data_IF_281913329071
#
_entry.id   IF_281913329071
#
_cell.length_a   1.000
_cell.length_b   1.000
_cell.length_c   1.000
_cell.angle_alpha   90.00
_cell.angle_beta   90.00
_cell.angle_gamma   90.00
#
_symmetry.space_group_name_H-M   'P 1'
#
loop_
_entity.id
_entity.type
_entity.pdbx_description
1 polymer ?
#
# COMPACT_ATOMS: atom_id res chain seq x y z
N UNK A 1 -62.76 56.03 10.13
CA UNK A 1 -62.89 55.66 11.65
C UNK A 1 -62.39 54.68 12.46
N UNK A 2 -61.30 55.68 13.43
CA UNK A 2 -60.88 55.34 14.65
C UNK A 2 -59.99 54.02 14.29
N UNK A 3 -58.79 54.35 15.26
CA UNK A 3 -58.26 54.96 16.49
C UNK A 3 -56.92 53.66 16.45
N UNK A 4 -55.56 54.10 15.79
CA UNK A 4 -54.90 54.52 16.89
C UNK A 4 -54.48 53.75 17.97
N UNK A 5 -53.43 53.32 18.04
CA UNK A 5 -52.89 52.95 19.53
C UNK A 5 -51.85 52.37 19.57
N UNK A 6 -50.78 53.06 19.64
CA UNK A 6 -49.45 53.33 19.91
C UNK A 6 -48.88 52.45 21.00
N UNK A 7 -47.98 51.79 21.34
CA UNK A 7 -47.38 51.28 22.62
C UNK A 7 -46.00 50.81 21.87
N UNK A 8 -45.39 51.72 22.36
CA UNK A 8 -43.82 51.75 22.45
C UNK A 8 -43.16 50.80 22.97
N UNK A 9 -41.97 50.22 22.57
CA UNK A 9 -40.86 49.31 23.27
C UNK A 9 -40.64 49.48 24.34
N UNK A 10 -40.69 48.40 25.42
CA UNK A 10 -39.55 48.30 26.39
C UNK A 10 -38.41 47.67 26.41
N UNK A 11 -37.06 48.52 26.38
CA UNK A 11 -35.74 48.69 26.32
C UNK A 11 -35.99 47.53 27.99
N UNK A 12 -34.92 46.56 27.87
CA UNK A 12 -34.97 45.43 28.57
C UNK A 12 -33.47 45.53 28.38
N UNK A 13 -32.24 46.04 28.57
CA UNK A 13 -31.43 45.73 28.56
C UNK A 13 -30.83 44.80 28.95
N UNK A 14 -31.24 43.00 28.73
CA UNK A 14 -30.29 42.14 29.17
C UNK A 14 -28.72 41.95 29.77
N UNK A 15 -28.24 42.37 30.43
CA UNK A 15 -26.41 41.94 30.66
C UNK A 15 -26.54 40.91 30.39
N UNK A 16 -25.70 40.66 29.46
CA UNK A 16 -24.65 39.46 29.06
C UNK A 16 -23.78 39.60 30.13
N UNK A 17 -24.16 38.63 31.09
CA UNK A 17 -23.14 37.92 31.91
C UNK A 17 -21.95 37.45 31.33
N UNK A 18 -21.32 37.73 31.39
CA UNK A 18 -19.89 37.40 30.77
C UNK A 18 -19.49 36.39 32.11
N UNK A 19 -20.54 34.74 32.02
CA UNK A 19 -19.37 33.77 32.48
C UNK A 19 -18.42 33.97 32.59
N UNK A 20 -17.53 34.27 33.41
CA UNK A 20 -16.26 33.94 33.51
C UNK A 20 -16.38 32.10 34.27
N UNK A 21 -15.88 31.06 33.32
CA UNK A 21 -15.98 30.26 33.31
C UNK A 21 -14.95 29.81 34.16
N UNK A 22 -14.96 29.86 35.53
CA UNK A 22 -14.31 29.69 36.60
C UNK A 22 -13.45 27.88 36.08
N UNK A 23 -12.34 28.13 35.01
CA UNK A 23 -11.47 27.04 34.47
C UNK A 23 -11.17 26.27 35.96
N UNK A 24 -12.07 24.94 35.88
CA UNK A 24 -11.82 24.07 37.11
C UNK A 24 -10.05 23.66 37.13
N UNK A 25 -8.89 24.26 38.43
CA UNK A 25 -8.35 24.07 38.65
C UNK A 25 -7.53 21.95 38.20
N UNK A 26 -6.69 22.17 37.63
CA UNK A 26 -6.16 20.81 37.40
C UNK A 26 -4.96 20.69 38.37
N UNK A 27 -4.46 19.50 39.15
CA UNK A 27 -3.79 19.15 40.22
C UNK A 27 -3.29 17.47 39.83
N UNK A 28 -2.03 17.01 39.29
CA UNK A 28 -1.42 15.70 38.96
C UNK A 28 -1.51 15.26 40.42
N UNK A 29 -1.23 16.09 41.42
CA UNK A 29 -0.94 15.69 42.90
C UNK A 29 -2.39 14.91 43.56
N UNK A 30 -3.18 14.96 42.70
CA UNK A 30 -4.44 14.40 43.53
C UNK A 30 -5.09 13.29 42.40
N UNK A 31 -3.89 12.91 41.50
CA UNK A 31 -4.29 11.57 40.46
C UNK A 31 -3.97 10.52 41.15
N UNK A 32 -4.62 9.23 41.02
CA UNK A 32 -4.27 7.98 41.09
C UNK A 32 -2.18 7.83 41.30
N UNK A 33 -2.17 6.89 42.00
CA UNK A 33 -0.72 6.67 41.71
C UNK A 33 0.24 6.81 40.88
N UNK A 34 -0.15 6.24 39.81
CA UNK A 34 0.54 5.88 38.69
C UNK A 34 0.02 7.05 37.56
N UNK A 35 -0.18 7.78 37.86
CA UNK A 35 -0.38 9.37 37.07
C UNK A 35 0.44 10.54 37.44
N UNK A 36 0.72 10.40 38.92
CA UNK A 36 0.60 11.22 39.55
C UNK A 36 2.13 12.20 39.05
N UNK A 37 3.11 11.64 38.55
CA UNK A 37 4.21 11.35 38.36
C UNK A 37 4.81 11.43 36.43
N UNK A 38 3.38 10.97 36.29
CA UNK A 38 3.30 11.42 34.35
C UNK A 38 4.02 13.15 34.00
N UNK A 39 5.22 13.11 33.36
CA UNK A 39 6.00 14.66 32.86
C UNK A 39 4.84 14.71 32.40
N UNK A 40 3.79 14.31 31.39
CA UNK A 40 2.94 15.10 30.78
C UNK A 40 1.76 15.85 31.02
N UNK A 41 1.18 15.19 32.46
CA UNK A 41 0.20 15.62 32.84
C UNK A 41 0.49 16.93 33.87
N UNK A 42 2.06 16.99 34.10
CA UNK A 42 2.31 18.13 34.92
C UNK A 42 2.63 19.49 34.72
N UNK A 43 2.43 19.31 32.92
CA UNK A 43 2.37 20.75 32.27
C UNK A 43 0.86 21.65 32.00
N UNK A 44 -0.32 20.34 32.83
CA UNK A 44 -1.44 21.66 33.08
C UNK A 44 -1.71 22.07 34.33
N UNK A 45 -2.58 22.91 34.01
CA UNK A 45 -2.67 23.92 35.16
C UNK A 45 -4.27 24.08 35.22
N UNK A 46 -5.14 23.55 34.41
CA UNK A 46 -6.38 23.35 34.20
C UNK A 46 -7.10 22.10 33.31
N UNK A 47 -8.25 21.86 34.15
CA UNK A 47 -9.07 20.74 33.32
C UNK A 47 -9.24 21.38 31.64
N UNK A 48 -9.61 22.46 31.62
CA UNK A 48 -10.16 22.81 29.93
C UNK A 48 -8.79 22.70 29.02
N UNK A 49 -7.84 23.24 29.70
CA UNK A 49 -6.51 22.64 28.80
C UNK A 49 -6.51 21.17 28.78
N UNK A 50 -6.57 20.31 29.37
CA UNK A 50 -6.23 18.87 29.55
C UNK A 50 -7.59 18.72 28.65
N UNK A 51 -8.12 18.80 28.89
CA UNK A 51 -9.32 18.55 27.83
C UNK A 51 -9.08 19.07 26.77
N UNK A 52 -8.49 20.10 26.24
CA UNK A 52 -7.95 20.53 24.81
C UNK A 52 -7.02 20.00 24.34
N UNK A 53 -6.23 19.74 25.02
CA UNK A 53 -5.08 18.96 24.92
C UNK A 53 -5.53 17.13 24.04
N UNK A 54 -5.94 16.84 24.82
CA UNK A 54 -7.04 15.70 24.60
C UNK A 54 -7.93 15.21 23.16
N UNK A 55 -8.47 16.23 23.07
CA UNK A 55 -9.03 16.20 21.66
C UNK A 55 -8.33 16.72 20.90
N UNK A 56 -7.15 17.89 20.61
CA UNK A 56 -6.64 18.05 19.56
C UNK A 56 -5.65 16.37 19.65
N UNK A 57 -4.98 15.85 20.42
CA UNK A 57 -4.16 14.50 19.98
C UNK A 57 -5.21 13.19 19.95
N UNK A 58 -6.24 13.51 19.60
CA UNK A 58 -7.39 12.60 19.05
C UNK A 58 -7.59 12.86 17.79
N UNK A 59 -7.70 14.21 17.24
CA UNK A 59 -7.54 14.94 16.05
C UNK A 59 -6.40 14.20 15.23
N UNK A 60 -5.58 14.67 15.73
CA UNK A 60 -4.28 14.92 15.84
C UNK A 60 -3.78 12.89 14.79
N UNK A 61 -4.49 11.67 15.90
CA UNK A 61 -4.41 10.66 15.48
C UNK A 61 -5.00 9.90 14.74
N UNK A 62 -6.35 11.00 14.20
CA UNK A 62 -7.15 10.43 13.33
C UNK A 62 -8.78 9.35 13.75
N UNK A 63 -8.41 10.12 15.26
CA UNK A 63 -10.22 9.23 15.86
C UNK A 63 -10.19 7.95 16.43
N UNK A 64 -9.37 6.83 15.87
CA UNK A 64 -9.79 5.92 16.37
C UNK A 64 -8.00 4.95 16.40
N UNK A 65 -7.56 5.33 18.01
CA UNK A 65 -6.64 4.04 18.35
C UNK A 65 -6.66 2.84 17.74
N UNK A 66 -7.21 1.96 17.39
CA UNK A 66 -7.35 0.62 17.22
C UNK A 66 -6.81 0.79 15.70
N UNK A 67 -6.73 2.23 14.93
CA UNK A 67 -6.24 2.09 13.37
C UNK A 67 -4.51 2.51 13.45
N UNK A 68 -4.47 2.89 14.71
CA UNK A 68 -2.92 3.71 14.43
C UNK A 68 -2.14 2.43 14.83
N UNK A 69 -1.08 2.83 14.45
CA UNK A 69 0.30 1.10 14.06
C UNK A 69 1.35 1.76 15.19
N UNK A 70 1.58 1.16 15.79
CA UNK A 70 2.80 1.29 16.42
C UNK A 70 4.32 0.80 15.70
N UNK A 71 5.23 1.61 15.37
CA UNK A 71 6.45 1.55 14.69
C UNK A 71 7.00 0.89 16.09
N UNK A 72 7.80 -0.63 15.87
CA UNK A 72 8.96 -1.07 16.60
C UNK A 72 9.71 -0.27 16.69
N UNK A 73 10.25 -0.34 18.25
CA UNK A 73 11.96 0.24 18.93
C UNK A 73 13.12 -0.64 18.17
N UNK A 74 13.94 -0.12 18.38
CA UNK A 74 15.40 -0.94 18.01
C UNK A 74 15.54 -2.28 19.42
N UNK A 75 15.20 -3.44 18.06
CA UNK A 75 15.17 -4.53 19.26
C UNK A 75 13.69 -5.42 19.80
N UNK A 76 12.80 -4.70 19.23
CA UNK A 76 11.21 -5.09 19.08
C UNK A 76 11.34 -6.32 17.69
N UNK A 77 10.22 -7.08 17.85
CA UNK A 77 9.54 -7.71 17.22
C UNK A 77 8.82 -6.67 15.89
N UNK A 78 8.37 -7.01 14.74
CA UNK A 78 8.06 -6.19 13.84
C UNK A 78 6.52 -7.08 12.95
N UNK A 79 6.82 -8.40 13.77
CA UNK A 79 5.37 -8.92 13.91
C UNK A 79 4.12 -8.66 13.55
N UNK A 80 4.43 -7.43 14.86
CA UNK A 80 2.85 -7.03 15.18
C UNK A 80 2.44 -5.88 13.90
N UNK A 81 3.62 -5.51 13.32
CA UNK A 81 3.65 -4.03 12.87
C UNK A 81 3.26 -4.51 11.33
N UNK A 82 4.13 -5.83 10.90
CA UNK A 82 3.49 -6.45 9.57
C UNK A 82 2.36 -7.34 9.62
N UNK A 83 1.73 -7.52 10.35
CA UNK A 83 0.50 -8.12 10.93
C UNK A 83 -0.57 -7.18 10.51
N UNK A 84 -0.84 -5.99 11.22
CA UNK A 84 -1.40 -4.70 10.98
C UNK A 84 -1.55 -4.20 9.79
N UNK A 85 -0.45 -4.11 8.94
CA UNK A 85 -0.54 -3.46 7.51
C UNK A 85 -0.88 -4.55 6.48
N UNK A 86 -1.06 -5.89 6.91
CA UNK A 86 -2.03 -6.74 6.08
C UNK A 86 -0.68 -7.82 5.60
N UNK A 87 0.24 -8.04 6.28
CA UNK A 87 0.83 -9.34 6.35
C UNK A 87 0.06 -10.90 6.65
N UNK A 88 -0.51 -12.00 5.73
CA UNK A 88 -0.35 -12.77 6.51
C UNK A 88 0.00 -13.60 7.70
N UNK A 89 -0.87 -14.04 8.55
CA UNK A 89 -0.12 -14.79 9.81
C UNK A 89 1.16 -15.70 9.59
N UNK A 90 0.79 -16.50 8.76
CA UNK A 90 2.21 -17.54 7.93
C UNK A 90 1.96 -17.16 6.50
N UNK A 91 3.18 -17.96 5.97
CA UNK A 91 3.47 -17.84 4.71
C UNK A 91 2.50 -18.81 3.17
N UNK A 92 2.01 -19.60 4.40
CA UNK A 92 0.40 -20.33 3.27
C UNK A 92 -0.28 -19.60 3.36
N UNK A 93 -0.57 -18.99 4.23
CA UNK A 93 -1.94 -17.18 3.85
C UNK A 93 -1.80 -16.47 2.80
N UNK A 94 -1.19 -16.23 2.14
CA UNK A 94 -0.84 -15.91 0.88
C UNK A 94 -1.64 -16.70 -0.38
N UNK A 95 -2.73 -15.52 -1.08
CA UNK A 95 -3.39 -16.39 -2.08
C UNK A 95 -2.97 -15.73 -3.32
N UNK A 96 -1.93 -16.84 -4.19
CA UNK A 96 -1.67 -16.32 -5.33
C UNK A 96 -2.11 -16.96 -6.81
N UNK A 97 -2.71 -17.82 -6.33
CA UNK A 97 -4.11 -18.85 -7.38
C UNK A 97 -3.25 -19.81 -8.18
N UNK A 98 -1.72 -19.81 -7.28
CA UNK A 98 -0.96 -21.22 -8.44
C UNK A 98 -1.60 -22.87 -6.91
N UNK A 99 -2.32 -23.67 -7.72
CA UNK A 99 -2.63 -24.86 -7.27
C UNK A 99 -1.68 -25.81 -6.86
N UNK A 100 -0.49 -25.62 -7.79
CA UNK A 100 1.00 -26.41 -7.41
C UNK A 100 2.26 -26.34 -6.50
N UNK A 101 1.95 -25.09 -5.89
CA UNK A 101 2.92 -24.44 -4.98
C UNK A 101 4.06 -24.28 -5.72
N UNK A 102 4.13 -24.05 -6.53
CA UNK A 102 5.16 -23.25 -7.40
C UNK A 102 5.78 -22.04 -6.84
N UNK A 103 4.78 -20.92 -6.14
CA UNK A 103 5.06 -20.18 -5.56
C UNK A 103 5.23 -19.92 -4.03
N UNK A 104 5.60 -21.09 -3.15
CA UNK A 104 5.78 -21.65 -1.58
C UNK A 104 6.98 -20.66 -1.40
N UNK A 105 8.52 -20.49 -2.21
CA UNK A 105 9.23 -20.14 -1.95
C UNK A 105 9.35 -18.67 -1.98
N UNK A 106 8.44 -17.83 -3.11
CA UNK A 106 7.90 -16.62 -3.07
C UNK A 106 6.78 -15.96 -1.66
N UNK A 107 6.26 -17.17 -0.99
CA UNK A 107 5.38 -17.20 0.15
C UNK A 107 6.41 -16.92 1.59
N UNK A 108 7.25 -17.93 1.49
CA UNK A 108 8.25 -17.88 2.51
C UNK A 108 8.89 -16.15 2.44
N UNK A 109 9.09 -16.13 0.77
CA UNK A 109 9.64 -14.65 1.24
C UNK A 109 9.55 -13.54 1.60
N UNK A 110 8.05 -13.33 0.59
CA UNK A 110 7.24 -12.16 1.19
C UNK A 110 6.66 -12.00 2.78
N UNK A 111 6.41 -13.47 3.25
CA UNK A 111 6.21 -13.53 4.73
C UNK A 111 7.36 -13.21 5.88
N UNK A 112 8.12 -13.39 5.30
CA UNK A 112 10.27 -12.90 5.96
C UNK A 112 9.95 -11.45 5.91
N UNK A 113 9.78 -10.55 4.61
CA UNK A 113 9.91 -9.63 4.26
C UNK A 113 8.91 -8.68 4.90
N UNK A 114 7.95 -9.01 5.60
CA UNK A 114 6.08 -8.49 5.85
C UNK A 114 5.93 -7.86 4.53
N UNK A 115 5.74 -8.17 3.39
CA UNK A 115 4.56 -7.95 2.56
C UNK A 115 3.23 -8.49 2.68
N UNK A 116 2.38 -7.08 2.45
CA UNK A 116 0.93 -7.57 2.19
C UNK A 116 0.64 -8.53 1.28
N UNK A 117 -0.59 -8.74 1.39
CA UNK A 117 -1.23 -9.71 0.07
C UNK A 117 -1.03 -8.87 -1.02
N UNK A 118 -1.37 -7.71 -1.00
CA UNK A 118 -1.62 -6.52 -2.12
C UNK A 118 -0.46 -6.46 -2.78
N UNK A 119 0.74 -5.94 -1.82
CA UNK A 119 2.61 -5.78 -2.39
C UNK A 119 2.88 -7.16 -2.68
N UNK A 120 2.60 -8.38 -2.14
CA UNK A 120 3.55 -9.48 -3.04
C UNK A 120 2.44 -9.60 -3.97
N UNK A 121 0.92 -9.68 -4.72
CA UNK A 121 0.46 -9.94 -6.04
C UNK A 121 0.75 -8.57 -6.75
N UNK A 122 0.96 -7.77 -6.45
CA UNK A 122 1.80 -6.45 -7.23
C UNK A 122 3.06 -6.80 -7.86
N UNK A 123 3.98 -7.65 -6.85
CA UNK A 123 5.34 -8.03 -7.69
C UNK A 123 4.77 -8.88 -8.20
N UNK A 124 4.40 -10.23 -7.92
CA UNK A 124 4.05 -11.16 -8.96
C UNK A 124 3.58 -10.85 -9.91
N UNK A 125 2.44 -9.43 -10.45
CA UNK A 125 2.33 -8.96 -11.21
C UNK A 125 3.05 -8.32 -12.21
N UNK A 126 3.92 -7.28 -11.99
CA UNK A 126 5.18 -7.00 -12.30
C UNK A 126 6.09 -8.39 -13.19
N UNK A 127 6.21 -9.26 -11.92
CA UNK A 127 7.66 -10.09 -12.76
C UNK A 127 6.63 -10.52 -14.02
N UNK A 128 5.07 -11.32 -13.69
CA UNK A 128 4.61 -11.28 -15.06
C UNK A 128 4.49 -10.65 -16.55
N UNK A 129 4.74 -9.33 -15.95
CA UNK A 129 4.81 -8.30 -17.15
C UNK A 129 6.19 -8.32 -18.08
N UNK A 130 6.88 -8.26 -17.10
CA UNK A 130 8.50 -8.41 -17.56
C UNK A 130 8.78 -9.77 -18.56
N UNK A 131 8.09 -10.90 -17.88
CA UNK A 131 8.23 -12.38 -18.61
C UNK A 131 7.72 -12.25 -19.92
N UNK A 132 6.37 -11.54 -19.88
CA UNK A 132 5.54 -11.21 -21.41
C UNK A 132 6.43 -10.31 -22.21
N UNK A 133 6.83 -9.20 -21.63
CA UNK A 133 8.08 -8.78 -22.59
C UNK A 133 8.86 -9.32 -23.08
N UNK A 134 9.63 -9.84 -22.16
CA UNK A 134 11.17 -10.73 -22.87
C UNK A 134 10.87 -12.09 -23.78
N UNK A 135 9.74 -12.49 -23.36
CA UNK A 135 8.95 -13.51 -24.71
C UNK A 135 8.78 -12.96 -26.13
N UNK A 136 8.02 -11.59 -25.93
CA UNK A 136 7.55 -10.91 -26.81
C UNK A 136 8.88 -10.61 -27.73
N UNK A 137 9.74 -9.73 -26.68
CA UNK A 137 11.02 -9.41 -27.66
C UNK A 137 12.07 -10.61 -28.11
N UNK A 138 12.09 -11.70 -27.52
CA UNK A 138 12.41 -12.74 -28.27
C UNK A 138 12.33 -13.21 -29.55
N UNK A 139 10.54 -13.03 -29.77
CA UNK A 139 9.91 -13.70 -30.55
C UNK A 139 10.34 -12.74 -31.56
N UNK A 140 10.20 -11.03 -31.27
CA UNK A 140 10.42 -10.50 -32.37
C UNK A 140 11.89 -10.38 -33.19
N UNK A 141 12.73 -10.64 -32.12
CA UNK A 141 14.28 -10.60 -32.85
C UNK A 141 14.18 -12.13 -33.50
N UNK A 142 13.78 -12.56 -33.31
CA UNK A 142 13.93 -14.82 -34.09
C UNK A 142 13.27 -14.03 -35.53
N UNK A 143 11.91 -13.40 -35.22
CA UNK A 143 10.97 -13.25 -36.68
C UNK A 143 11.98 -12.27 -37.76
N UNK A 144 12.93 -11.08 -36.90
CA UNK A 144 13.73 -10.02 -37.85
C UNK A 144 14.79 -11.11 -38.52
N UNK A 145 15.53 -11.96 -37.45
CA UNK A 145 16.24 -12.55 -37.75
C UNK A 145 15.96 -13.80 -39.22
N UNK A 146 14.80 -14.19 -38.98
CA UNK A 146 14.17 -15.09 -39.95
C UNK A 146 14.34 -14.34 -41.22
N UNK A 147 13.55 -13.27 -41.33
CA UNK A 147 13.41 -12.01 -42.29
C UNK A 147 14.49 -11.82 -43.01
N UNK A 148 15.36 -11.23 -41.81
CA UNK A 148 16.89 -10.91 -42.61
C UNK A 148 17.48 -11.98 -43.65
N UNK A 149 17.42 -12.91 -42.88
CA UNK A 149 18.41 -14.86 -43.11
C UNK A 149 17.69 -14.68 -44.97
N UNK A 150 16.39 -14.61 -45.16
CA UNK A 150 15.36 -15.04 -46.02
C UNK A 150 15.73 -13.62 -47.27
N UNK A 151 15.67 -12.66 -46.83
CA UNK A 151 16.28 -11.32 -47.43
C UNK A 151 17.48 -11.74 -47.81
N UNK A 152 18.54 -11.99 -47.80
CA UNK A 152 20.09 -12.49 -47.82
C UNK A 152 19.68 -13.53 -48.43
N UNK A 153 19.14 -14.65 -48.39
CA UNK A 153 19.44 -16.03 -49.19
C UNK A 153 18.31 -15.91 -50.42
N UNK A 154 17.70 -14.81 -50.35
CA UNK A 154 17.26 -14.69 -51.62
C UNK A 154 17.98 -13.79 -52.69
N UNK A 155 18.98 -13.13 -52.28
CA UNK A 155 20.09 -11.99 -52.84
C UNK A 155 20.73 -13.39 -53.29
N UNK A 156 21.41 -13.89 -52.79
CA UNK A 156 22.48 -14.74 -52.68
C UNK A 156 22.17 -15.89 -53.92
N UNK A 157 20.77 -16.31 -53.50
CA UNK A 157 20.36 -17.65 -54.47
C UNK A 157 19.40 -17.62 -55.67
N UNK A 158 19.15 -16.51 -55.77
CA UNK A 158 18.27 -15.70 -56.96
C UNK A 158 17.10 -16.69 -57.06
N UNK A 159 17.15 -16.87 -58.13
CA UNK A 159 15.80 -17.76 -59.19
C UNK A 159 15.70 -18.81 -58.87
N UNK A 160 16.70 -19.40 -57.75
CA UNK A 160 16.84 -21.26 -57.24
C UNK A 160 16.44 -20.89 -55.93
N UNK A 161 16.33 -19.67 -55.18
CA UNK A 161 15.93 -19.61 -53.51
C UNK A 161 15.10 -21.11 -53.17
N UNK A 162 14.15 -21.20 -53.94
CA UNK A 162 12.66 -22.12 -53.46
C UNK A 162 13.57 -23.52 -53.67
N UNK A 163 14.14 -23.62 -54.78
CA UNK A 163 14.79 -25.11 -54.55
C UNK A 163 16.10 -25.31 -53.62
N UNK A 164 16.48 -24.29 -53.19
CA UNK A 164 17.75 -24.18 -52.57
C UNK A 164 17.01 -24.81 -51.26
N UNK A 165 16.15 -23.79 -50.53
CA UNK A 165 15.47 -24.20 -49.36
C UNK A 165 14.86 -25.66 -48.99
N UNK A 166 14.24 -26.00 -50.79
CA UNK A 166 13.83 -27.35 -50.23
C UNK A 166 14.25 -28.28 -49.95
N UNK A 167 15.76 -28.23 -50.57
CA UNK A 167 16.82 -28.74 -50.18
C UNK A 167 17.23 -29.36 -48.82
N UNK A 168 17.39 -27.72 -48.53
CA UNK A 168 17.84 -27.64 -47.19
C UNK A 168 17.39 -28.17 -46.30
N UNK A 169 15.30 -27.83 -46.25
CA UNK A 169 14.78 -28.30 -45.22
C UNK A 169 14.58 -30.08 -45.21
N UNK A 170 15.26 -30.43 -46.52
CA UNK A 170 15.05 -31.77 -46.30
C UNK A 170 16.30 -32.56 -45.95
N UNK A 171 17.47 -31.75 -45.46
CA UNK A 171 18.56 -32.09 -45.18
C UNK A 171 18.36 -32.08 -43.85
N UNK A 172 18.14 -31.11 -43.55
CA UNK A 172 17.57 -30.72 -42.03
C UNK A 172 16.74 -32.15 -41.44
N UNK A 173 15.76 -32.26 -41.91
CA UNK A 173 14.33 -33.55 -41.06
C UNK A 173 15.03 -34.33 -41.29
N UNK A 174 16.07 -34.95 -41.94
CA UNK A 174 16.87 -36.06 -42.44
C UNK A 174 17.99 -36.33 -41.56
N UNK A 175 18.91 -35.62 -41.27
CA UNK A 175 20.07 -35.32 -40.37
C UNK A 175 19.53 -34.33 -39.22
N UNK A 176 19.08 -33.73 -38.83
CA UNK A 176 18.93 -32.96 -37.84
C UNK A 176 17.98 -34.47 -36.71
N UNK A 177 19.17 -34.14 -35.55
CA UNK A 177 18.67 -35.12 -34.34
C UNK A 177 17.43 -34.25 -33.35
N UNK A 178 16.25 -35.40 -32.98
CA UNK A 178 14.96 -34.95 -32.66
C UNK A 178 15.45 -33.74 -31.21
N UNK A 179 16.47 -33.92 -31.15
CA UNK A 179 17.17 -32.16 -29.95
C UNK A 179 17.26 -31.00 -30.46
N UNK A 180 16.81 -31.20 -31.58
CA UNK A 180 16.81 -29.47 -32.17
C UNK A 180 15.51 -28.92 -32.94
#
# INVERSE_FOLDING_TARGET
DMAEEAIAPAETAGQAESGESSALEFNASTMPEGLRDEPSLQTFDSVDKLAKSYVNAVKMIGGNPEQMVAIPQEGESWDGFYNKIGRPEQANGYEFGDENGELDGFREFAHQTGLSQEQANSILNLYGEIQEEQETNATNELDELRTNTTIELQKEWGNNFEGKLDYAKRAFAQFASPEL
#
